data_IF_770959648235
#
_entry.id   IF_770959648235
#
_cell.length_a   1.000
_cell.length_b   1.000
_cell.length_c   1.000
_cell.angle_alpha   90.00
_cell.angle_beta   90.00
_cell.angle_gamma   90.00
#
_symmetry.space_group_name_H-M   'P 1'
#
loop_
_entity.id
_entity.type
_entity.pdbx_description
1 polymer ?
#
# COMPACT_ATOMS: atom_id res chain seq x y z
N UNK A 1 -18.57 47.59 -0.42
CA UNK A 1 -17.35 48.39 -0.31
C UNK A 1 -17.41 49.97 0.60
N UNK A 2 -16.65 49.76 1.59
CA UNK A 2 -17.00 51.10 2.35
C UNK A 2 -15.88 52.04 1.54
N UNK A 3 -16.38 53.59 1.61
CA UNK A 3 -15.42 54.96 1.31
C UNK A 3 -14.19 55.03 2.11
N UNK A 4 -13.02 55.34 1.28
CA UNK A 4 -11.88 55.46 1.98
C UNK A 4 -11.47 56.48 3.39
N UNK A 5 -12.55 57.23 2.64
CA UNK A 5 -12.25 58.67 3.75
C UNK A 5 -12.38 58.53 4.91
N UNK A 6 -13.05 57.82 5.48
CA UNK A 6 -13.46 57.27 7.11
C UNK A 6 -12.55 57.22 7.97
N UNK A 7 -12.24 57.92 9.14
CA UNK A 7 -11.32 57.62 10.11
C UNK A 7 -11.04 55.79 10.33
N UNK A 8 -9.90 55.47 11.08
CA UNK A 8 -9.05 54.08 10.87
C UNK A 8 -9.80 53.13 11.86
N UNK A 9 -10.37 54.26 13.03
CA UNK A 9 -10.93 53.26 13.98
C UNK A 9 -12.22 52.60 13.39
N UNK A 10 -13.04 53.54 13.10
CA UNK A 10 -14.80 53.43 12.16
C UNK A 10 -14.70 52.12 10.98
N UNK A 11 -12.92 52.31 10.39
CA UNK A 11 -12.86 51.28 9.51
C UNK A 11 -13.10 50.19 10.17
N UNK A 12 -12.30 49.69 11.04
CA UNK A 12 -11.79 49.03 11.46
C UNK A 12 -12.88 48.38 12.58
N UNK A 13 -13.59 49.39 13.04
CA UNK A 13 -15.53 48.86 13.70
C UNK A 13 -16.18 48.02 12.49
N UNK A 14 -16.37 48.78 11.64
CA UNK A 14 -17.12 48.48 10.55
C UNK A 14 -16.60 46.81 9.59
N UNK A 15 -15.06 46.90 9.59
CA UNK A 15 -14.65 45.52 9.52
C UNK A 15 -14.91 44.31 10.37
N UNK A 16 -15.03 44.64 11.44
CA UNK A 16 -14.90 43.92 12.64
C UNK A 16 -16.47 43.30 13.02
N UNK A 17 -17.61 44.34 12.35
CA UNK A 17 -19.30 43.59 12.39
C UNK A 17 -19.48 43.12 11.06
N UNK A 18 -18.36 43.48 10.27
CA UNK A 18 -18.75 42.38 8.68
C UNK A 18 -18.71 41.01 9.32
N UNK A 19 -17.65 40.76 10.13
CA UNK A 19 -17.31 39.36 10.68
C UNK A 19 -18.79 38.70 10.74
N UNK A 20 -18.72 36.95 11.16
CA UNK A 20 -19.73 36.38 10.96
C UNK A 20 -19.86 36.84 12.67
N UNK A 21 -21.54 36.09 13.24
CA UNK A 21 -21.44 36.46 14.83
C UNK A 21 -20.96 35.55 15.92
N UNK A 22 -20.91 34.06 14.68
CA UNK A 22 -20.17 33.14 16.10
C UNK A 22 -18.67 33.29 15.74
N UNK A 23 -18.41 34.11 15.31
CA UNK A 23 -16.94 34.63 15.15
C UNK A 23 -16.36 35.56 16.06
N UNK A 24 -17.22 36.15 16.32
CA UNK A 24 -17.43 37.73 17.56
C UNK A 24 -17.61 37.10 18.75
N UNK A 25 -19.01 35.77 18.60
CA UNK A 25 -19.13 35.13 20.33
C UNK A 25 -17.78 34.38 20.51
N UNK A 26 -17.43 33.49 19.94
CA UNK A 26 -15.74 33.13 19.99
C UNK A 26 -15.07 33.73 20.25
N UNK A 27 -14.48 35.44 20.04
CA UNK A 27 -13.80 36.15 20.60
C UNK A 27 -14.03 36.99 21.55
N UNK A 28 -15.35 36.71 22.01
CA UNK A 28 -16.16 37.84 23.39
C UNK A 28 -15.41 36.80 24.15
N UNK A 29 -15.81 35.41 24.11
CA UNK A 29 -15.63 34.61 25.23
C UNK A 29 -14.22 34.31 25.46
N UNK A 30 -13.32 34.28 24.42
CA UNK A 30 -11.74 34.12 24.45
C UNK A 30 -11.46 35.39 25.13
N UNK A 31 -12.01 37.01 25.04
CA UNK A 31 -11.65 37.91 25.54
C UNK A 31 -11.74 37.69 27.54
N UNK A 32 -13.05 37.29 27.46
CA UNK A 32 -13.56 37.62 28.78
C UNK A 32 -12.47 36.13 29.64
N UNK A 33 -12.01 35.16 29.28
CA UNK A 33 -11.33 34.55 29.69
C UNK A 33 -9.71 35.13 29.68
N UNK A 34 -9.19 35.61 29.39
CA UNK A 34 -7.89 36.37 29.34
C UNK A 34 -8.37 37.92 30.19
N UNK A 35 -9.90 38.48 30.32
CA UNK A 35 -9.88 39.53 31.17
C UNK A 35 -10.03 38.98 32.65
N UNK A 36 -10.29 37.71 32.48
CA UNK A 36 -10.75 36.80 34.27
C UNK A 36 -12.64 37.27 34.30
N UNK A 37 -13.37 37.80 33.51
CA UNK A 37 -15.01 37.84 33.29
C UNK A 37 -15.20 37.20 32.18
N UNK A 38 -15.65 35.85 32.98
CA UNK A 38 -15.88 34.51 31.83
C UNK A 38 -17.39 35.15 32.15
N UNK A 39 -18.38 35.24 30.76
CA UNK A 39 -19.75 35.23 30.71
C UNK A 39 -20.06 33.79 30.55
N UNK A 40 -20.39 32.78 31.64
CA UNK A 40 -20.95 31.61 31.26
C UNK A 40 -22.26 31.16 30.54
N UNK A 41 -23.23 32.25 30.69
CA UNK A 41 -24.04 32.43 29.38
C UNK A 41 -23.28 32.35 28.46
N UNK A 42 -23.07 33.13 27.93
CA UNK A 42 -22.46 33.19 26.07
C UNK A 42 -21.51 31.72 25.80
N UNK A 43 -20.68 31.52 26.63
CA UNK A 43 -20.48 30.30 26.67
C UNK A 43 -21.40 29.09 26.59
N UNK A 44 -22.03 28.81 27.14
CA UNK A 44 -23.03 27.54 27.18
C UNK A 44 -23.99 28.02 25.93
N UNK A 45 -24.30 29.18 24.93
CA UNK A 45 -25.06 29.50 23.90
C UNK A 45 -24.17 29.25 22.85
N UNK A 46 -22.45 28.98 22.89
CA UNK A 46 -21.88 29.05 21.56
C UNK A 46 -21.43 27.23 21.73
N UNK A 47 -21.39 26.76 23.25
CA UNK A 47 -21.33 25.37 23.35
C UNK A 47 -22.74 24.63 22.63
N UNK A 48 -24.09 25.42 22.88
CA UNK A 48 -25.10 24.37 22.18
C UNK A 48 -25.41 24.78 20.51
N UNK A 49 -24.31 25.84 20.31
CA UNK A 49 -24.63 25.75 18.87
C UNK A 49 -23.69 25.11 18.11
N UNK A 50 -22.63 25.15 18.79
CA UNK A 50 -21.51 23.60 18.17
C UNK A 50 -22.25 22.40 18.23
N UNK A 51 -23.05 21.61 19.75
CA UNK A 51 -23.58 20.90 19.49
C UNK A 51 -24.92 20.26 19.07
N UNK A 52 -25.64 21.43 18.40
CA UNK A 52 -26.54 20.96 17.68
C UNK A 52 -25.78 20.91 16.25
N UNK A 53 -24.76 21.31 15.65
CA UNK A 53 -23.96 21.68 14.58
C UNK A 53 -23.28 19.67 14.66
N UNK A 54 -22.70 19.83 15.41
CA UNK A 54 -22.16 18.27 15.37
C UNK A 54 -22.84 17.12 15.31
N UNK A 55 -24.36 17.17 16.38
CA UNK A 55 -25.30 16.25 15.55
C UNK A 55 -25.97 15.91 14.66
N UNK A 56 -26.72 17.17 13.80
CA UNK A 56 -26.53 17.01 12.42
C UNK A 56 -25.20 16.42 11.37
N UNK A 57 -24.56 17.03 11.74
CA UNK A 57 -23.47 16.14 10.97
C UNK A 57 -23.09 14.73 11.06
N UNK A 58 -23.24 14.30 12.21
CA UNK A 58 -22.89 13.44 12.94
C UNK A 58 -24.00 12.09 12.23
N UNK A 59 -25.79 12.44 12.39
CA UNK A 59 -26.50 12.01 11.59
C UNK A 59 -26.55 11.52 10.37
N UNK A 60 -26.02 13.02 9.49
CA UNK A 60 -26.05 12.97 8.26
C UNK A 60 -24.73 11.38 7.75
N UNK A 61 -24.00 12.08 8.66
CA UNK A 61 -22.37 11.17 8.03
C UNK A 61 -22.81 9.50 8.72
N UNK A 62 -23.94 9.32 9.66
CA UNK A 62 -24.84 7.93 9.58
C UNK A 62 -25.74 7.99 8.69
N UNK A 63 -26.57 8.48 7.93
CA UNK A 63 -27.20 7.76 6.85
C UNK A 63 -26.56 7.59 5.51
N UNK A 64 -25.17 8.44 5.46
CA UNK A 64 -24.46 8.04 4.16
C UNK A 64 -23.94 6.85 4.25
N UNK A 65 -23.15 6.21 5.70
CA UNK A 65 -22.49 5.21 5.76
C UNK A 65 -23.86 4.38 5.51
N UNK A 66 -24.95 4.20 6.41
CA UNK A 66 -26.31 3.57 5.70
C UNK A 66 -26.31 3.24 4.63
N UNK A 67 -26.21 4.26 4.04
CA UNK A 67 -26.85 3.87 2.32
C UNK A 67 -26.10 3.36 1.57
N UNK A 68 -24.48 3.50 1.52
CA UNK A 68 -23.35 3.17 1.38
C UNK A 68 -23.01 1.70 1.52
N UNK A 69 -23.51 1.40 3.02
CA UNK A 69 -23.42 -0.42 3.55
C UNK A 69 -24.62 -0.70 2.28
N UNK A 70 -25.58 -0.63 2.24
CA UNK A 70 -26.63 -0.69 1.57
C UNK A 70 -26.43 -1.06 0.35
N UNK A 71 -25.81 -0.30 -0.54
CA UNK A 71 -25.25 -0.45 -1.80
C UNK A 71 -24.37 -1.95 -2.06
N UNK A 72 -23.32 -1.38 -1.18
CA UNK A 72 -22.33 -3.14 -1.05
C UNK A 72 -22.98 -4.07 -0.96
N UNK A 73 -24.23 -4.40 0.14
CA UNK A 73 -24.79 -6.09 0.17
C UNK A 73 -25.76 -5.49 -1.22
N UNK A 74 -26.05 -5.04 -1.93
CA UNK A 74 -26.82 -4.98 -2.89
C UNK A 74 -25.89 -5.57 -4.38
N UNK A 75 -24.49 -5.17 -4.14
CA UNK A 75 -23.79 -5.52 -5.25
C UNK A 75 -23.05 -6.89 -4.46
N UNK A 76 -22.86 -7.17 -3.51
CA UNK A 76 -22.41 -8.60 -2.73
C UNK A 76 -24.02 -9.73 -3.10
N UNK A 77 -25.28 -9.37 -2.96
CA UNK A 77 -26.37 -10.74 -3.27
C UNK A 77 -25.96 -10.37 -4.71
N UNK A 78 -25.83 -10.05 -6.10
CA UNK A 78 -25.56 -10.06 -7.13
C UNK A 78 -24.70 -11.21 -8.02
N UNK A 79 -23.37 -11.06 -7.18
CA UNK A 79 -22.24 -11.72 -7.28
C UNK A 79 -22.58 -13.30 -7.32
N UNK A 80 -23.58 -13.67 -6.69
CA UNK A 80 -24.18 -14.67 -7.22
C UNK A 80 -24.75 -15.54 -8.83
N UNK A 81 -23.84 -15.14 -9.80
CA UNK A 81 -24.20 -15.47 -11.12
C UNK A 81 -24.55 -16.74 -11.30
N UNK A 82 -25.17 -17.03 -11.55
CA UNK A 82 -25.83 -18.22 -12.21
C UNK A 82 -24.91 -18.28 -13.40
N UNK A 83 -24.18 -18.87 -14.23
CA UNK A 83 -23.62 -19.02 -15.43
C UNK A 83 -24.36 -19.94 -16.58
N UNK A 84 -24.84 -18.69 -17.30
CA UNK A 84 -26.13 -19.01 -17.97
C UNK A 84 -25.33 -18.37 -19.60
N UNK A 85 -24.14 -18.76 -20.03
CA UNK A 85 -23.34 -18.46 -21.22
C UNK A 85 -23.69 -19.22 -21.91
N UNK A 86 -23.95 -19.39 -23.32
CA UNK A 86 -24.33 -20.87 -24.54
C UNK A 86 -22.53 -20.56 -24.84
N UNK A 87 -21.96 -21.94 -25.18
CA UNK A 87 -20.67 -21.99 -25.76
C UNK A 87 -20.74 -22.27 -26.67
N UNK A 88 -19.34 -21.05 -27.02
CA UNK A 88 -19.90 -20.35 -28.61
C UNK A 88 -18.81 -21.18 -29.19
N UNK A 89 -19.07 -22.53 -30.34
CA UNK A 89 -18.12 -23.30 -30.78
C UNK A 89 -16.85 -22.34 -31.98
N UNK A 90 -15.22 -22.46 -31.94
CA UNK A 90 -14.58 -21.93 -32.42
C UNK A 90 -14.60 -22.65 -34.35
N UNK A 91 -15.57 -21.94 -34.85
CA UNK A 91 -15.47 -22.15 -36.26
C UNK A 91 -16.32 -20.97 -37.03
N UNK A 92 -15.39 -19.61 -37.66
CA UNK A 92 -15.73 -19.26 -38.80
C UNK A 92 -16.27 -17.68 -38.08
N UNK A 93 -15.28 -17.10 -38.21
CA UNK A 93 -14.84 -15.49 -38.49
C UNK A 93 -13.96 -15.08 -39.12
N UNK A 94 -13.97 -14.35 -40.35
CA UNK A 94 -13.12 -13.82 -41.34
C UNK A 94 -11.76 -13.13 -40.64
N UNK A 95 -10.67 -14.16 -41.17
CA UNK A 95 -9.61 -13.32 -41.22
C UNK A 95 -9.29 -12.10 -41.53
N UNK A 96 -8.82 -11.00 -40.13
CA UNK A 96 -8.92 -9.17 -41.25
C UNK A 96 -7.57 -9.70 -41.53
N UNK A 97 -6.86 -9.39 -42.99
CA UNK A 97 -5.85 -9.52 -43.54
C UNK A 97 -5.15 -8.31 -43.43
N UNK A 98 -3.91 -8.53 -42.69
CA UNK A 98 -3.07 -7.51 -42.14
C UNK A 98 -2.29 -6.94 -43.66
N UNK A 99 -2.78 -5.63 -44.20
CA UNK A 99 -1.75 -5.16 -45.31
C UNK A 99 -0.58 -4.09 -45.08
N UNK A 100 0.90 -4.79 -44.11
CA UNK A 100 1.62 -4.65 -43.91
C UNK A 100 2.71 -4.92 -45.24
N UNK A 101 3.46 -4.12 -45.87
CA UNK A 101 4.27 -4.28 -47.10
C UNK A 101 5.67 -5.63 -46.64
N UNK A 102 5.26 -6.63 -47.40
CA UNK A 102 6.43 -7.78 -46.68
C UNK A 102 7.30 -7.23 -47.82
N UNK A 103 8.56 -6.54 -47.29
CA UNK A 103 9.89 -6.34 -47.84
C UNK A 103 10.61 -7.82 -48.12
N UNK A 104 10.56 -8.03 -49.73
CA UNK A 104 11.27 -9.15 -49.80
C UNK A 104 12.28 -9.94 -49.94
N UNK A 105 12.67 -10.65 -49.21
CA UNK A 105 14.00 -11.22 -49.02
C UNK A 105 14.62 -12.05 -50.34
N UNK A 106 14.80 -11.09 -51.28
CA UNK A 106 15.73 -11.75 -52.55
C UNK A 106 16.79 -10.95 -53.37
N UNK A 107 17.61 -10.42 -52.17
CA UNK A 107 18.47 -9.32 -52.59
C UNK A 107 19.55 -9.77 -51.66
N UNK A 108 19.88 -10.76 -50.65
CA UNK A 108 21.08 -10.83 -49.85
C UNK A 108 21.99 -12.50 -50.13
N UNK A 109 21.85 -12.64 -51.84
CA UNK A 109 22.70 -13.96 -51.90
C UNK A 109 24.16 -13.59 -52.45
N UNK A 110 24.65 -12.82 -51.86
CA UNK A 110 26.62 -12.69 -52.02
C UNK A 110 26.94 -11.48 -51.13
N UNK A 111 27.73 -12.35 -50.10
CA UNK A 111 29.01 -12.40 -49.72
C UNK A 111 29.27 -13.04 -48.67
N UNK A 112 29.65 -14.57 -48.65
CA UNK A 112 30.41 -15.34 -47.64
C UNK A 112 31.60 -14.37 -48.11
N UNK A 113 32.54 -14.27 -46.88
CA UNK A 113 33.71 -13.83 -46.31
C UNK A 113 33.95 -14.11 -45.05
N UNK A 114 34.27 -14.74 -44.48
CA UNK A 114 35.15 -15.00 -43.69
C UNK A 114 35.37 -13.63 -42.42
N UNK A 115 34.47 -14.21 -41.28
CA UNK A 115 35.13 -13.73 -40.13
C UNK A 115 34.20 -14.79 -38.97
N UNK A 116 35.39 -15.21 -38.44
CA UNK A 116 35.23 -15.39 -36.67
C UNK A 116 33.76 -15.58 -35.87
N UNK A 117 33.22 -16.30 -35.43
CA UNK A 117 33.25 -17.44 -34.52
C UNK A 117 31.80 -17.95 -34.45
N UNK A 118 31.98 -19.56 -33.88
CA UNK A 118 30.91 -20.28 -33.31
C UNK A 118 30.60 -19.44 -32.10
N UNK A 119 32.17 -18.82 -31.50
CA UNK A 119 32.03 -18.43 -29.84
C UNK A 119 31.30 -17.22 -29.56
N UNK A 120 30.74 -16.40 -30.40
CA UNK A 120 29.68 -15.11 -29.84
C UNK A 120 28.44 -15.67 -29.64
N UNK A 121 27.49 -16.29 -30.14
CA UNK A 121 26.48 -16.84 -30.10
C UNK A 121 25.94 -17.93 -28.73
N UNK A 122 27.42 -18.28 -28.40
CA UNK A 122 27.29 -18.54 -26.97
C UNK A 122 27.36 -18.25 -25.89
N UNK A 123 28.36 -17.34 -26.17
CA UNK A 123 28.84 -15.96 -25.31
C UNK A 123 27.38 -15.14 -24.91
N UNK A 124 26.66 -14.93 -26.09
CA UNK A 124 25.38 -14.52 -25.82
C UNK A 124 24.65 -15.28 -25.11
N UNK A 125 24.25 -16.18 -24.90
CA UNK A 125 23.57 -17.42 -24.35
C UNK A 125 23.99 -17.51 -22.72
N UNK A 126 24.97 -17.26 -22.92
CA UNK A 126 25.59 -17.10 -21.43
C UNK A 126 25.17 -16.18 -20.67
N UNK A 127 26.03 -14.98 -21.05
CA UNK A 127 25.22 -13.20 -20.81
C UNK A 127 23.69 -13.43 -20.80
N UNK A 128 22.90 -13.93 -21.22
CA UNK A 128 21.61 -14.60 -20.91
C UNK A 128 21.06 -14.85 -20.10
N UNK A 129 21.79 -15.72 -19.59
CA UNK A 129 21.44 -16.55 -18.54
C UNK A 129 21.84 -15.93 -17.07
N UNK A 130 22.92 -15.44 -17.78
CA UNK A 130 23.37 -14.47 -16.39
C UNK A 130 22.97 -13.22 -15.75
N UNK A 131 22.10 -12.70 -16.83
CA UNK A 131 21.36 -11.48 -16.73
C UNK A 131 20.06 -12.04 -16.51
N UNK A 132 19.62 -13.15 -16.59
CA UNK A 132 18.43 -13.60 -16.03
C UNK A 132 18.62 -14.21 -14.61
N UNK A 133 19.78 -14.69 -14.14
CA UNK A 133 19.97 -14.82 -13.28
C UNK A 133 20.30 -13.58 -12.32
N UNK A 134 20.84 -13.15 -12.31
CA UNK A 134 20.81 -11.62 -11.36
C UNK A 134 20.03 -10.94 -11.35
N UNK A 135 19.26 -10.81 -12.14
CA UNK A 135 17.34 -10.49 -11.85
C UNK A 135 16.43 -11.37 -11.17
N UNK A 136 16.46 -12.61 -11.05
CA UNK A 136 15.79 -13.43 -9.77
C UNK A 136 16.17 -13.09 -8.68
N UNK A 137 17.58 -13.14 -8.70
CA UNK A 137 18.40 -12.96 -7.25
C UNK A 137 17.97 -11.59 -7.34
N UNK A 138 18.31 -10.70 -7.41
CA UNK A 138 17.88 -9.15 -7.48
C UNK A 138 16.27 -9.54 -6.79
N UNK A 139 15.49 -9.79 -7.62
CA UNK A 139 13.86 -10.25 -7.31
C UNK A 139 13.28 -10.42 -5.69
N UNK A 140 14.62 -11.95 -5.48
CA UNK A 140 14.14 -12.56 -3.90
C UNK A 140 15.14 -11.46 -3.00
N UNK A 141 15.96 -11.10 -3.45
CA UNK A 141 16.90 -10.31 -2.34
C UNK A 141 15.74 -8.93 -1.97
N UNK A 142 14.84 -8.44 -2.37
CA UNK A 142 13.76 -7.45 -2.06
C UNK A 142 12.59 -8.58 -1.57
N UNK A 143 12.02 -9.52 -2.00
CA UNK A 143 11.15 -10.20 -1.14
C UNK A 143 11.73 -10.36 0.09
N UNK A 144 12.83 -10.52 0.13
CA UNK A 144 13.39 -11.42 1.55
C UNK A 144 13.83 -9.87 2.82
N UNK A 145 13.59 -8.37 1.97
CA UNK A 145 13.35 -7.20 3.01
C UNK A 145 12.29 -7.13 3.38
N UNK A 146 11.30 -7.45 2.40
CA UNK A 146 9.46 -7.25 2.53
C UNK A 146 9.28 -8.08 3.68
N UNK A 147 9.69 -9.41 3.55
CA UNK A 147 9.37 -10.71 4.26
C UNK A 147 10.48 -10.11 6.09
N UNK A 148 11.05 -9.65 6.05
CA UNK A 148 11.85 -9.16 7.24
C UNK A 148 11.13 -8.20 8.28
N UNK A 149 10.45 -7.26 6.88
CA UNK A 149 9.77 -5.95 7.33
C UNK A 149 8.17 -6.79 8.14
N UNK A 150 7.65 -7.86 7.54
CA UNK A 150 5.94 -8.02 7.57
C UNK A 150 6.79 -8.88 9.60
N UNK A 151 7.89 -9.30 9.19
CA UNK A 151 8.73 -9.98 10.47
C UNK A 151 8.26 -9.05 11.90
N UNK A 152 8.52 -8.02 11.51
CA UNK A 152 8.92 -7.17 12.49
C UNK A 152 7.14 -6.37 13.12
N UNK A 153 6.44 -6.09 11.86
CA UNK A 153 4.92 -5.78 11.98
C UNK A 153 4.27 -7.11 12.59
N UNK A 154 4.84 -7.93 12.36
CA UNK A 154 3.99 -9.17 13.13
C UNK A 154 4.40 -9.47 15.03
N UNK A 155 5.75 -9.06 15.12
CA UNK A 155 6.39 -8.65 16.65
C UNK A 155 5.40 -7.57 17.47
N UNK A 156 5.81 -6.34 16.38
CA UNK A 156 4.99 -5.41 17.13
C UNK A 156 3.43 -5.52 17.31
N UNK A 157 2.93 -6.22 16.46
CA UNK A 157 1.50 -6.98 16.78
C UNK A 157 1.26 -7.27 17.94
N UNK A 158 2.40 -8.72 18.80
CA UNK A 158 2.65 -8.88 19.77
C UNK A 158 2.80 -8.02 20.81
N UNK A 159 3.59 -7.17 21.11
CA UNK A 159 3.83 -6.54 22.01
C UNK A 159 2.51 -5.52 21.90
N UNK A 160 1.69 -4.64 21.17
CA UNK A 160 0.32 -4.38 21.06
C UNK A 160 -0.36 -4.93 21.89
N UNK A 161 -0.83 -6.80 21.81
CA UNK A 161 -1.62 -7.51 22.38
C UNK A 161 -0.76 -7.18 23.91
N UNK A 162 0.07 -7.76 24.07
CA UNK A 162 1.06 -8.19 25.45
C UNK A 162 0.15 -6.39 26.75
N UNK A 163 0.48 -5.37 25.65
CA UNK A 163 0.28 -4.15 26.60
C UNK A 163 -1.59 -3.57 26.59
N UNK A 164 -1.84 -4.42 25.33
CA UNK A 164 -3.53 -4.26 25.29
C UNK A 164 -4.20 -5.41 26.73
N UNK A 165 -3.77 -6.54 26.75
CA UNK A 165 -3.64 -7.31 28.07
C UNK A 165 -3.13 -6.87 29.44
N UNK A 166 -2.12 -5.85 29.57
CA UNK A 166 -1.75 -5.22 30.56
C UNK A 166 -2.42 -4.37 31.06
N UNK A 167 -3.31 -3.51 29.91
CA UNK A 167 -4.07 -2.58 30.35
C UNK A 167 -5.49 -2.94 30.53
N UNK A 168 -5.62 -4.43 30.10
CA UNK A 168 -7.47 -4.89 30.50
C UNK A 168 -6.65 -5.63 31.51
N UNK A 169 -6.01 -6.35 32.57
CA UNK A 169 -5.86 -6.91 33.45
C UNK A 169 -5.83 -5.81 34.94
N UNK A 170 -5.92 -4.47 35.09
CA UNK A 170 -6.44 -3.29 35.67
C UNK A 170 -8.23 -3.80 35.82
N UNK A 171 -8.88 -4.13 34.73
CA UNK A 171 -10.21 -4.23 34.75
C UNK A 171 -10.84 -5.89 35.14
N UNK A 172 -11.55 -5.93 36.10
CA UNK A 172 -12.10 -7.26 36.51
C UNK A 172 -12.98 -7.74 35.70
N UNK A 173 -13.58 -7.22 34.09
CA UNK A 173 -14.25 -7.47 33.31
C UNK A 173 -13.66 -6.88 31.70
N UNK A 174 -12.94 -7.90 31.71
CA UNK A 174 -12.51 -7.06 29.86
C UNK A 174 -13.40 -7.43 28.75
N UNK A 175 -13.72 -6.62 28.46
CA UNK A 175 -15.17 -6.57 27.01
C UNK A 175 -14.23 -6.49 26.11
N UNK A 176 -12.87 -6.01 26.01
CA UNK A 176 -12.36 -6.47 25.13
C UNK A 176 -11.00 -7.57 24.64
N UNK A 177 -11.44 -8.38 23.83
CA UNK A 177 -10.25 -9.38 23.94
C UNK A 177 -9.94 -9.54 22.52
N UNK A 178 -8.85 -10.39 22.07
CA UNK A 178 -8.36 -10.77 20.28
C UNK A 178 -9.40 -11.66 19.81
N UNK A 179 -9.61 -11.65 19.08
CA UNK A 179 -10.70 -12.61 18.00
C UNK A 179 -10.10 -13.98 17.64
N UNK A 180 -11.01 -14.94 18.16
CA UNK A 180 -10.32 -16.44 17.84
C UNK A 180 -9.66 -16.50 16.52
N UNK A 181 -10.48 -15.76 15.51
CA UNK A 181 -9.87 -16.16 14.05
C UNK A 181 -8.42 -15.49 13.88
N UNK A 182 -8.33 -14.13 14.73
CA UNK A 182 -6.78 -13.84 14.42
C UNK A 182 -5.70 -14.03 14.92
N UNK A 183 -6.23 -15.31 16.30
CA UNK A 183 -5.33 -15.78 16.99
C UNK A 183 -5.00 -17.32 15.85
N UNK A 184 -6.03 -17.81 15.30
CA UNK A 184 -5.65 -18.36 14.37
C UNK A 184 -4.75 -18.63 13.12
N UNK A 185 -4.98 -16.67 12.40
CA UNK A 185 -4.12 -16.53 11.59
C UNK A 185 -2.69 -16.03 11.80
N UNK A 186 -2.16 -15.39 12.86
CA UNK A 186 -1.17 -15.04 13.57
C UNK A 186 -0.64 -16.66 13.22
N UNK A 187 -1.21 -17.73 14.29
CA UNK A 187 -0.64 -19.18 13.55
C UNK A 187 0.29 -19.60 12.86
N UNK A 188 -0.83 -19.57 11.74
CA UNK A 188 -0.14 -19.82 10.78
C UNK A 188 0.23 -18.74 10.03
N UNK A 189 0.37 -17.34 9.71
CA UNK A 189 1.32 -16.90 9.81
C UNK A 189 2.75 -17.05 9.83
N UNK A 190 2.95 -17.58 11.37
CA UNK A 190 4.14 -17.88 12.24
C UNK A 190 4.67 -18.49 11.68
N UNK A 191 3.71 -19.95 11.63
CA UNK A 191 4.09 -21.28 10.56
C UNK A 191 5.03 -20.87 9.02
N UNK A 192 3.90 -20.03 8.35
CA UNK A 192 4.81 -19.67 6.99
C UNK A 192 6.02 -19.07 7.37
N UNK A 193 5.95 -17.98 7.73
CA UNK A 193 7.42 -16.92 8.47
C UNK A 193 8.45 -18.41 8.68
N UNK A 194 7.99 -19.23 9.58
CA UNK A 194 8.92 -20.24 9.98
C UNK A 194 9.46 -21.31 9.14
N UNK A 195 8.76 -21.64 8.07
CA UNK A 195 8.84 -21.87 6.76
C UNK A 195 9.79 -21.33 5.81
N UNK A 196 9.59 -19.86 5.64
CA UNK A 196 10.48 -19.23 4.62
C UNK A 196 12.03 -18.77 5.50
N UNK A 197 11.57 -19.25 6.61
CA UNK A 197 12.68 -18.81 7.50
C UNK A 197 14.05 -20.37 7.00
N UNK A 198 13.38 -21.26 7.39
CA UNK A 198 14.31 -22.43 6.64
C UNK A 198 14.22 -22.49 5.31
N UNK A 199 14.12 -22.07 4.37
CA UNK A 199 14.58 -22.21 2.95
C UNK A 199 15.25 -20.96 2.22
N UNK A 200 15.52 -20.08 3.26
CA UNK A 200 16.26 -19.26 3.35
C UNK A 200 17.75 -19.38 4.24
N UNK A 201 17.49 -20.32 5.34
CA UNK A 201 18.69 -20.56 6.05
C UNK A 201 19.63 -22.04 4.33
N UNK A 202 18.82 -22.81 4.42
CA UNK A 202 19.13 -23.40 3.13
C UNK A 202 19.96 -23.08 1.71
N UNK A 203 19.09 -22.28 1.38
CA UNK A 203 19.53 -21.37 0.32
C UNK A 203 21.12 -20.66 0.44
N UNK A 204 20.94 -20.52 1.49
CA UNK A 204 22.49 -19.38 1.91
C UNK A 204 23.29 -20.38 2.46
N UNK A 205 23.56 -21.54 2.87
CA UNK A 205 23.86 -22.85 2.74
C UNK A 205 24.61 -23.42 1.30
N UNK A 206 23.55 -23.41 0.22
CA UNK A 206 23.77 -23.92 -0.69
C UNK A 206 24.50 -22.74 -1.22
N UNK A 207 24.60 -21.43 -1.27
CA UNK A 207 25.32 -20.45 -2.02
C UNK A 207 26.59 -20.38 -1.55
N UNK A 208 26.43 -20.73 -0.34
CA UNK A 208 28.35 -20.84 -0.13
C UNK A 208 28.43 -21.99 -0.20
N UNK A 209 28.44 -23.43 -0.41
CA UNK A 209 28.86 -24.70 -1.32
C UNK A 209 28.95 -24.01 -2.66
N UNK A 210 28.18 -23.52 -3.46
CA UNK A 210 28.19 -23.15 -4.81
C UNK A 210 29.60 -22.52 -4.72
N UNK A 211 29.42 -21.40 -3.93
CA UNK A 211 31.09 -20.39 -3.89
C UNK A 211 32.45 -20.98 -3.50
N UNK A 212 32.22 -22.18 -2.67
CA UNK A 212 33.68 -22.58 -2.46
C UNK A 212 33.92 -23.87 -3.56
N UNK A 213 32.83 -24.42 -3.99
CA UNK A 213 33.08 -25.19 -5.25
C UNK A 213 33.58 -24.56 -6.59
N UNK A 214 33.11 -23.26 -6.63
CA UNK A 214 33.52 -22.40 -7.70
C UNK A 214 35.41 -21.82 -7.58
N UNK A 215 35.59 -21.47 -6.45
CA UNK A 215 36.79 -21.03 -5.89
C UNK A 215 37.94 -22.80 -5.97
N UNK A 216 37.12 -23.74 -5.82
CA UNK A 216 38.19 -24.85 -6.25
C UNK A 216 38.59 -25.06 -7.54
N UNK A 217 37.26 -25.39 -8.04
CA UNK A 217 37.34 -25.15 -9.77
C UNK A 217 38.17 -23.78 -10.35
N UNK A 218 38.52 -22.84 -9.76
CA UNK A 218 39.18 -21.65 -10.32
C UNK A 218 40.82 -22.25 -10.23
N UNK A 219 40.67 -22.95 -8.61
CA UNK A 219 42.50 -23.17 -8.47
C UNK A 219 42.72 -24.50 -8.88
N UNK A 220 42.28 -25.22 -9.38
CA UNK A 220 42.60 -27.08 -10.30
C UNK A 220 42.42 -26.32 -11.70
N UNK A 221 42.21 -25.25 -12.13
CA UNK A 221 42.38 -24.79 -13.48
C UNK A 221 43.98 -23.84 -13.46
N UNK A 222 44.13 -23.43 -12.85
CA UNK A 222 45.06 -22.57 -12.59
C UNK A 222 46.41 -23.38 -12.65
N UNK A 223 46.22 -24.77 -11.67
CA UNK A 223 47.66 -26.10 -11.61
C UNK A 223 47.14 -26.30 -12.73
N UNK A 224 46.73 -26.55 -13.58
CA UNK A 224 46.64 -27.05 -15.01
C UNK A 224 46.96 -26.08 -16.12
N UNK A 225 47.40 -25.03 -15.44
CA UNK A 225 47.59 -24.58 -16.85
C UNK A 225 49.36 -23.74 -16.80
N UNK A 226 50.49 -24.39 -15.52
CA UNK A 226 51.22 -24.27 -15.50
C UNK A 226 52.15 -25.61 -15.71
#
# INVERSE_FOLDING_TARGET
>A
MLPETIPTEDKLKATISALPETVVKHTQAAIGEKEGKIDNKVRVEILREEEKKIREEREERREEKKKLEKVKEKVKDKEILVDKAPILSTSTTPILEDTALKISTEKLEKVEEKLEEPLQSKDFKIIENAIDSVSKEKKLIVENKEIQELKKEVEDYKEDIEDLEKTLASEPTPEIKETKAAKRLFKSVNKMINKLDKVLVDMEEKEKQLKKDLEVEATDKKKKNC
#
